data_IF_683166581058
#
_entry.id   IF_683166581058
#
_cell.length_a   1.000
_cell.length_b   1.000
_cell.length_c   1.000
_cell.angle_alpha   90.00
_cell.angle_beta   90.00
_cell.angle_gamma   90.00
#
_symmetry.space_group_name_H-M   'P 1'
#
loop_
_entity.id
_entity.type
_entity.pdbx_description
1 polymer ?
#
# COMPACT_ATOMS: atom_id res chain seq x y z
N UNK A 1 18.63 -1.71 23.21
CA UNK A 1 18.63 -1.05 22.01
C UNK A 1 18.23 -1.28 20.69
N UNK A 2 17.75 -0.67 19.87
CA UNK A 2 17.20 -0.93 18.77
C UNK A 2 17.91 0.16 17.55
N UNK A 3 17.58 -0.82 16.16
CA UNK A 3 18.11 -0.71 15.30
C UNK A 3 17.83 -0.92 13.79
N UNK A 4 18.07 -0.32 12.95
CA UNK A 4 17.09 -1.15 11.56
C UNK A 4 17.85 -2.77 11.09
N UNK A 5 17.40 -3.17 10.20
CA UNK A 5 17.88 -4.33 9.82
C UNK A 5 18.80 -4.30 8.50
N UNK A 6 19.71 -3.55 8.82
CA UNK A 6 21.46 -3.29 7.85
C UNK A 6 21.63 -4.43 8.24
N UNK A 7 22.57 -5.35 7.52
CA UNK A 7 23.50 -6.46 7.88
C UNK A 7 24.32 -6.09 9.15
N UNK A 8 24.95 -5.10 9.00
CA UNK A 8 25.82 -4.43 9.77
C UNK A 8 25.86 -4.41 11.22
N UNK A 9 24.44 -3.88 11.39
CA UNK A 9 23.63 -3.42 12.59
C UNK A 9 23.78 -4.73 13.25
N UNK A 10 23.37 -6.04 12.51
CA UNK A 10 22.82 -6.74 13.35
C UNK A 10 23.67 -7.48 13.63
N UNK A 11 25.10 -7.56 13.03
CA UNK A 11 26.61 -8.36 13.52
C UNK A 11 27.13 -7.34 14.02
N UNK A 12 27.23 -5.62 14.10
CA UNK A 12 27.25 -4.72 15.80
C UNK A 12 26.43 -5.41 17.06
N UNK A 13 25.15 -6.05 16.59
CA UNK A 13 24.13 -5.86 17.43
C UNK A 13 24.60 -7.52 18.53
N UNK A 14 24.80 -8.56 17.25
CA UNK A 14 24.93 -9.64 18.44
C UNK A 14 26.69 -9.73 18.89
N UNK A 15 27.49 -8.80 18.13
CA UNK A 15 28.97 -8.37 19.04
C UNK A 15 28.60 -7.55 20.68
N UNK A 16 27.52 -6.64 20.52
CA UNK A 16 27.54 -6.02 21.39
C UNK A 16 26.74 -6.43 22.87
N UNK A 17 25.90 -7.94 22.61
CA UNK A 17 25.19 -8.58 23.73
C UNK A 17 26.25 -9.59 23.99
N UNK A 18 27.25 -10.18 22.86
CA UNK A 18 28.17 -11.17 23.76
C UNK A 18 29.22 -10.11 24.34
N UNK A 19 29.54 -8.92 24.45
CA UNK A 19 30.56 -8.25 25.10
C UNK A 19 29.47 -7.25 26.74
N UNK A 20 28.19 -7.62 26.23
CA UNK A 20 27.04 -6.69 27.71
C UNK A 20 25.78 -7.38 27.48
N UNK A 21 25.89 -8.48 28.77
CA UNK A 21 24.89 -9.49 28.70
C UNK A 21 23.30 -8.96 29.27
N UNK A 22 23.52 -7.55 29.56
CA UNK A 22 22.47 -6.75 30.35
C UNK A 22 21.77 -6.22 29.22
N UNK A 23 22.63 -5.96 27.55
CA UNK A 23 22.15 -5.17 26.92
C UNK A 23 20.76 -5.86 25.81
N UNK A 24 19.85 -5.65 25.90
CA UNK A 24 18.89 -6.76 24.57
C UNK A 24 18.41 -5.51 23.26
N UNK A 25 18.96 -6.28 22.44
CA UNK A 25 18.93 -5.72 20.87
C UNK A 25 17.59 -6.66 20.47
N UNK A 26 17.03 -5.29 19.74
CA UNK A 26 15.80 -5.69 19.03
C UNK A 26 15.60 -4.82 17.73
N UNK A 27 14.99 -5.53 16.49
CA UNK A 27 14.74 -4.73 15.26
C UNK A 27 13.59 -3.70 15.26
N UNK A 28 13.74 -2.52 14.61
CA UNK A 28 13.29 -1.35 14.51
C UNK A 28 12.04 -1.89 13.81
N UNK A 29 10.60 -2.19 14.87
CA UNK A 29 9.42 -2.59 14.37
C UNK A 29 9.01 -1.59 13.15
N UNK A 30 8.99 -0.25 13.33
CA UNK A 30 8.48 0.69 12.20
C UNK A 30 9.36 0.43 10.34
N UNK A 31 10.72 0.07 11.05
CA UNK A 31 11.34 -0.32 9.83
C UNK A 31 11.15 -2.09 9.02
N UNK A 32 10.77 -2.56 9.90
CA UNK A 32 10.06 -4.17 9.62
C UNK A 32 8.74 -4.15 8.74
N UNK A 33 7.96 -3.23 9.81
CA UNK A 33 6.52 -3.26 8.61
C UNK A 33 6.98 -2.23 7.66
N UNK A 34 7.49 -1.83 7.04
CA UNK A 34 7.79 -0.80 6.01
C UNK A 34 8.83 -2.26 4.93
N UNK A 35 9.34 -2.74 5.24
CA UNK A 35 10.38 -3.96 4.99
C UNK A 35 9.06 -5.09 4.02
N UNK A 36 8.15 -5.56 4.90
CA UNK A 36 6.98 -6.02 4.61
C UNK A 36 6.33 -5.26 3.54
N UNK A 37 5.61 -4.28 3.77
CA UNK A 37 5.06 -3.86 2.83
C UNK A 37 5.71 -3.46 1.15
N UNK A 38 7.01 -3.20 1.56
CA UNK A 38 8.05 -3.56 0.33
C UNK A 38 8.24 -4.79 -0.05
N UNK A 39 8.19 -5.90 0.66
CA UNK A 39 8.02 -7.28 0.04
C UNK A 39 6.90 -7.38 -0.66
N UNK A 40 5.54 -7.01 0.02
CA UNK A 40 4.50 -7.01 -0.45
C UNK A 40 4.20 -6.62 -1.75
N UNK A 41 4.80 -5.56 -1.68
CA UNK A 41 4.71 -4.16 -3.36
C UNK A 41 5.12 -5.42 -4.44
N UNK A 42 6.09 -6.42 -3.97
CA UNK A 42 6.97 -7.15 -5.60
C UNK A 42 6.02 -7.83 -5.70
N UNK A 43 5.33 -8.92 -5.40
CA UNK A 43 4.16 -9.92 -5.31
C UNK A 43 3.53 -9.07 -6.78
N UNK A 44 3.14 -9.99 -7.94
CA UNK A 44 2.94 -9.44 -8.96
C UNK A 44 1.54 -8.92 -8.76
N UNK A 45 0.35 -9.52 -8.59
CA UNK A 45 -0.68 -8.92 -8.61
C UNK A 45 -0.71 -7.74 -8.30
N UNK A 46 -0.05 -7.10 -7.26
CA UNK A 46 0.28 -5.77 -6.74
C UNK A 46 1.19 -4.91 -7.61
N UNK A 47 1.95 -5.07 -8.18
CA UNK A 47 2.77 -4.75 -9.18
C UNK A 47 1.59 -4.58 -10.42
N UNK A 48 0.51 -5.39 -11.28
CA UNK A 48 -0.02 -5.04 -12.29
C UNK A 48 -0.83 -3.78 -11.48
N UNK A 49 -1.46 -4.06 -10.84
CA UNK A 49 -2.59 -2.97 -9.88
C UNK A 49 -2.18 -0.92 -10.00
N UNK A 50 -0.59 -1.70 -8.76
CA UNK A 50 0.05 -0.31 -8.65
C UNK A 50 0.47 0.57 -10.03
N UNK A 51 0.91 -0.21 -11.10
CA UNK A 51 1.20 0.33 -12.29
C UNK A 51 0.11 0.81 -13.12
N UNK A 52 -1.38 0.18 -13.08
CA UNK A 52 -2.11 0.82 -14.18
C UNK A 52 -2.64 1.90 -13.16
N UNK A 53 -2.71 2.10 -11.86
CA UNK A 53 -3.34 3.27 -10.92
C UNK A 53 -2.22 4.11 -11.22
N UNK A 54 -1.24 3.94 -11.37
CA UNK A 54 -0.08 4.67 -11.49
C UNK A 54 -0.37 5.28 -12.86
N UNK A 55 -0.29 4.85 -13.72
CA UNK A 55 -0.22 5.27 -15.44
C UNK A 55 -1.71 5.75 -15.24
N UNK A 56 -3.14 5.99 -14.83
CA UNK A 56 -4.03 6.84 -14.37
C UNK A 56 -3.98 7.99 -13.95
N UNK A 57 -3.47 8.27 -12.66
CA UNK A 57 -2.84 9.12 -12.22
C UNK A 57 -2.15 10.13 -13.24
N UNK A 58 -0.66 9.83 -13.46
CA UNK A 58 -0.12 10.12 -14.17
C UNK A 58 -0.88 10.67 -15.62
N UNK A 59 -1.57 10.06 -16.35
CA UNK A 59 -2.23 10.30 -17.41
C UNK A 59 -3.29 11.57 -16.93
N UNK A 60 -3.93 11.82 -15.84
CA UNK A 60 -4.68 12.79 -15.11
C UNK A 60 -3.98 13.71 -15.23
N UNK A 61 -3.35 13.78 -14.60
CA UNK A 61 -2.06 15.27 -13.96
C UNK A 61 -1.21 15.97 -15.51
N UNK A 62 -1.24 14.70 -16.57
CA UNK A 62 -0.38 15.44 -17.59
C UNK A 62 -0.94 16.11 -18.34
N UNK A 63 -2.39 16.57 -18.26
CA UNK A 63 -3.23 17.00 -19.04
C UNK A 63 -4.53 17.50 -18.24
N UNK A 64 -3.83 19.07 -18.64
CA UNK A 64 -4.72 20.18 -17.92
C UNK A 64 -6.53 20.10 -17.94
N UNK A 65 -6.86 19.59 -18.73
CA UNK A 65 -8.27 19.18 -19.02
C UNK A 65 -8.84 17.76 -18.44
N UNK A 66 -8.48 16.71 -18.96
CA UNK A 66 -8.64 15.88 -17.86
C UNK A 66 -8.10 16.15 -16.19
N UNK A 67 -7.33 16.30 -15.68
CA UNK A 67 -7.13 17.32 -14.35
C UNK A 67 -8.06 18.13 -13.91
N UNK A 68 -8.81 18.87 -14.95
CA UNK A 68 -9.87 19.82 -14.45
C UNK A 68 -11.05 18.78 -13.94
N UNK A 69 -11.67 17.94 -14.89
CA UNK A 69 -12.48 17.17 -14.99
C UNK A 69 -12.31 16.31 -13.36
N UNK A 70 -11.10 15.42 -13.67
CA UNK A 70 -11.40 14.83 -12.04
C UNK A 70 -11.04 15.89 -10.61
N UNK A 71 -10.76 16.74 -10.70
CA UNK A 71 -10.92 17.22 -9.56
C UNK A 71 -12.36 17.91 -9.19
N UNK A 72 -13.29 18.19 -10.10
CA UNK A 72 -14.68 18.78 -10.51
C UNK A 72 -15.31 17.91 -9.54
N UNK A 73 -14.81 16.11 -10.04
CA UNK A 73 -15.91 15.44 -10.17
C UNK A 73 -15.38 14.79 -8.50
N UNK A 74 -14.00 14.72 -7.69
CA UNK A 74 -13.76 14.35 -6.90
C UNK A 74 -13.52 15.35 -5.82
N UNK A 75 -14.19 16.37 -6.12
CA UNK A 75 -14.60 17.60 -5.06
C UNK A 75 -13.04 18.62 -4.40
N UNK A 76 -12.18 18.33 -5.64
CA UNK A 76 -11.06 19.31 -5.65
C UNK A 76 -9.70 18.31 -4.79
N UNK A 77 -9.98 17.39 -4.18
CA UNK A 77 -9.24 16.67 -3.55
C UNK A 77 -7.88 15.87 -4.37
N UNK A 78 -6.50 16.52 -3.97
CA UNK A 78 -5.35 16.17 -4.37
C UNK A 78 -5.14 14.52 -4.40
N UNK A 79 -4.66 13.75 -5.41
CA UNK A 79 -4.44 12.31 -5.18
C UNK A 79 -2.53 12.75 -5.16
N UNK A 80 -1.88 11.46 -4.36
CA UNK A 80 -0.47 11.60 -3.85
C UNK A 80 -0.32 10.24 -5.10
N UNK A 81 0.51 10.53 -5.79
CA UNK A 81 0.92 9.52 -7.32
C UNK A 81 1.57 8.55 -6.02
N UNK A 82 1.46 7.33 -6.82
CA UNK A 82 1.74 5.69 -6.38
C UNK A 82 3.33 5.74 -7.43
N UNK A 83 4.36 5.89 -6.49
CA UNK A 83 5.47 5.67 -6.69
C UNK A 83 6.46 4.74 -6.13
N UNK A 84 7.64 3.89 -7.59
CA UNK A 84 7.87 2.71 -7.25
C UNK A 84 8.44 2.46 -5.57
N UNK A 85 9.29 3.84 -5.03
CA UNK A 85 10.08 3.67 -4.11
C UNK A 85 9.66 3.74 -2.97
N UNK A 86 7.84 4.08 -2.69
CA UNK A 86 7.18 4.75 -1.98
C UNK A 86 6.94 3.85 -1.08
N UNK A 87 6.70 2.29 -1.11
CA UNK A 87 5.51 1.63 -0.78
C UNK A 87 4.81 1.70 0.11
N UNK A 88 4.98 2.66 1.59
CA UNK A 88 3.71 2.71 2.20
C UNK A 88 2.59 3.90 1.45
N UNK A 89 3.50 4.97 1.25
CA UNK A 89 2.41 5.72 0.57
C UNK A 89 1.75 5.22 -0.65
N UNK A 90 2.23 4.23 -1.89
CA UNK A 90 1.43 3.66 -2.58
C UNK A 90 -0.09 3.35 -1.74
N UNK A 91 0.04 2.41 -0.79
CA UNK A 91 -0.96 1.78 -0.18
C UNK A 91 -1.85 2.98 0.00
N UNK A 92 -1.57 3.67 0.71
CA UNK A 92 -2.27 5.07 1.10
C UNK A 92 -3.20 5.72 -0.18
N UNK A 93 -2.59 5.90 -1.05
CA UNK A 93 -2.75 6.50 -2.42
C UNK A 93 -3.65 5.36 -3.11
N UNK A 94 -3.69 4.47 -3.20
CA UNK A 94 -4.49 3.15 -3.66
C UNK A 94 -6.21 3.10 -2.48
N UNK A 95 -5.94 3.39 -1.49
CA UNK A 95 -7.09 3.83 -0.31
C UNK A 95 -7.72 4.77 -0.93
N UNK A 96 -7.14 5.99 -1.51
CA UNK A 96 -7.20 7.65 -1.69
C UNK A 96 -8.24 7.46 -3.43
N UNK A 97 -7.61 6.85 -3.95
CA UNK A 97 -7.98 6.51 -5.36
C UNK A 97 -9.50 5.53 -5.55
N UNK A 98 -9.52 4.48 -4.23
CA UNK A 98 -10.46 3.43 -4.16
C UNK A 98 -11.72 4.21 -4.01
N UNK A 99 -11.81 5.28 -3.33
CA UNK A 99 -13.08 5.91 -2.54
C UNK A 99 -13.54 6.42 -3.88
N UNK A 100 -12.60 7.05 -4.69
CA UNK A 100 -13.21 7.95 -5.90
C UNK A 100 -13.35 7.50 -7.14
N UNK A 101 -13.38 5.96 -6.75
CA UNK A 101 -13.96 5.18 -8.04
C UNK A 101 -14.96 5.64 -8.93
N UNK A 102 -16.09 5.27 -8.23
CA UNK A 102 -17.56 6.13 -8.80
C UNK A 102 -17.53 7.62 -9.29
N UNK A 103 -16.87 8.78 -9.01
CA UNK A 103 -16.17 9.75 -9.12
C UNK A 103 -15.67 9.94 -10.73
N UNK A 104 -14.71 8.75 -10.25
CA UNK A 104 -13.67 8.59 -11.78
C UNK A 104 -14.62 8.06 -13.14
N UNK A 105 -15.68 7.24 -12.84
CA UNK A 105 -16.08 6.52 -13.51
C UNK A 105 -17.35 7.20 -14.43
N UNK A 106 -17.92 8.13 -13.10
CA UNK A 106 -19.03 9.44 -13.61
C UNK A 106 -18.12 10.45 -14.80
N UNK A 107 -16.80 10.60 -14.30
CA UNK A 107 -16.54 11.40 -14.92
C UNK A 107 -15.95 11.10 -16.40
N UNK A 108 -15.52 10.04 -16.60
CA UNK A 108 -15.43 9.86 -18.07
C UNK A 108 -17.05 8.88 -18.60
N UNK A 109 -17.78 8.94 -18.44
CA UNK A 109 -18.89 8.85 -19.20
C UNK A 109 -20.02 10.48 -19.10
N UNK A 110 -19.54 11.45 -18.73
CA UNK A 110 -20.17 12.63 -18.65
C UNK A 110 -20.14 12.83 -20.19
N UNK A 111 -20.62 13.85 -20.54
CA UNK A 111 -20.76 14.81 -21.61
C UNK A 111 -19.21 15.56 -21.83
N UNK A 112 -18.91 16.39 -21.04
CA UNK A 112 -17.79 17.20 -20.81
C UNK A 112 -16.26 16.19 -21.77
N UNK A 113 -16.42 15.00 -20.79
CA UNK A 113 -15.46 14.00 -21.21
C UNK A 113 -15.80 13.63 -22.68
N UNK A 114 -16.45 13.27 -23.23
CA UNK A 114 -17.11 12.55 -24.24
C UNK A 114 -17.07 13.92 -25.26
N UNK A 115 -17.22 14.61 -24.99
CA UNK A 115 -16.87 16.06 -26.40
C UNK A 115 -15.39 16.14 -25.92
N UNK A 116 -14.88 15.86 -25.45
CA UNK A 116 -13.31 16.49 -25.63
C UNK A 116 -12.53 15.62 -26.45
N UNK A 117 -11.52 16.34 -27.04
CA UNK A 117 -10.34 15.90 -27.49
C UNK A 117 -9.73 14.45 -27.24
N UNK A 118 -9.60 14.58 -25.80
CA UNK A 118 -8.85 13.63 -24.79
C UNK A 118 -9.83 11.95 -25.24
N UNK A 119 -11.36 11.99 -25.17
CA UNK A 119 -12.02 10.58 -25.71
C UNK A 119 -11.72 10.32 -26.50
N UNK A 120 -11.02 10.48 -27.74
CA UNK A 120 -10.92 10.31 -29.20
C UNK A 120 -9.36 9.89 -29.09
N UNK A 121 -8.21 10.09 -28.40
CA UNK A 121 -7.21 9.88 -28.05
C UNK A 121 -6.96 8.63 -27.67
N UNK A 122 -5.85 7.56 -28.09
CA UNK A 122 -5.72 6.66 -27.95
C UNK A 122 -5.39 6.21 -26.15
N UNK A 123 -4.45 7.20 -25.77
CA UNK A 123 -4.30 7.10 -24.62
C UNK A 123 -5.66 7.06 -23.43
N UNK A 124 -6.51 8.34 -23.76
CA UNK A 124 -7.75 8.29 -23.34
C UNK A 124 -9.03 7.34 -23.42
N UNK A 125 -8.79 6.70 -24.42
CA UNK A 125 -9.46 5.42 -24.66
C UNK A 125 -8.82 4.26 -23.59
N UNK A 126 -7.45 3.95 -23.61
CA UNK A 126 -7.21 2.98 -22.87
C UNK A 126 -7.18 3.51 -21.16
N UNK A 127 -7.39 5.13 -20.82
CA UNK A 127 -7.41 5.19 -19.42
C UNK A 127 -8.80 4.89 -18.92
N UNK A 128 -10.22 5.34 -19.94
CA UNK A 128 -11.73 5.67 -19.84
C UNK A 128 -11.68 3.79 -20.13
N UNK A 129 -11.16 2.64 -20.75
CA UNK A 129 -11.34 1.38 -20.88
C UNK A 129 -10.77 1.05 -18.88
N UNK A 130 -9.63 1.51 -18.53
CA UNK A 130 -8.72 1.01 -17.30
C UNK A 130 -10.04 1.48 -16.33
N UNK A 131 -10.40 2.94 -15.96
CA UNK A 131 -11.92 3.17 -15.23
C UNK A 131 -12.79 2.12 -15.31
N UNK A 132 -13.34 1.76 -16.47
CA UNK A 132 -14.40 1.44 -16.46
C UNK A 132 -14.37 -0.13 -16.24
N UNK A 133 -13.03 -1.07 -16.36
CA UNK A 133 -13.10 -2.35 -15.81
C UNK A 133 -13.43 -2.27 -14.63
N UNK A 134 -14.27 -3.66 -14.65
CA UNK A 134 -14.54 -3.91 -13.03
C UNK A 134 -13.94 -5.16 -12.56
N UNK A 135 -13.19 -5.97 -13.01
CA UNK A 135 -12.14 -6.73 -12.64
C UNK A 135 -11.11 -6.22 -12.03
N UNK A 136 -10.69 -4.85 -12.77
CA UNK A 136 -9.43 -4.08 -12.54
C UNK A 136 -9.97 -3.76 -10.64
N UNK A 137 -10.96 -2.90 -10.96
CA UNK A 137 -11.36 -2.96 -9.50
C UNK A 137 -11.85 -3.68 -8.54
N UNK A 138 -11.99 -4.74 -8.80
CA UNK A 138 -12.20 -5.80 -7.80
C UNK A 138 -10.50 -6.27 -7.17
N UNK A 139 -10.10 -6.52 -8.26
CA UNK A 139 -8.62 -6.51 -7.66
C UNK A 139 -7.92 -5.76 -6.91
N UNK A 140 -8.33 -4.60 -7.56
CA UNK A 140 -7.77 -3.14 -6.83
C UNK A 140 -8.32 -3.21 -5.73
N UNK A 141 -9.70 -3.11 -4.96
CA UNK A 141 -10.24 -3.73 -3.82
C UNK A 141 -9.99 -4.60 -2.79
N UNK A 142 -9.23 -5.75 -3.00
CA UNK A 142 -8.97 -6.85 -2.95
C UNK A 142 -7.47 -6.33 -2.09
N UNK A 143 -6.38 -5.25 -2.67
CA UNK A 143 -5.51 -5.02 -2.59
C UNK A 143 -5.41 -4.41 -1.52
N UNK A 144 -6.10 -3.35 -1.26
CA UNK A 144 -6.56 -2.37 -0.09
C UNK A 144 -6.82 -2.98 0.55
N UNK A 145 -8.10 -4.21 0.94
CA UNK A 145 -8.45 -4.72 1.91
C UNK A 145 -7.08 -5.71 2.69
N UNK A 146 -6.50 -6.14 1.78
CA UNK A 146 -5.51 -6.88 1.92
C UNK A 146 -4.29 -6.20 2.73
N UNK A 147 -4.02 -4.70 2.52
CA UNK A 147 -2.45 -4.02 2.92
C UNK A 147 -3.25 -3.19 3.91
N UNK A 148 -4.33 -2.69 4.08
CA UNK A 148 -4.73 -1.32 5.18
C UNK A 148 -4.57 -2.11 6.20
N UNK A 149 -4.55 -3.02 6.96
CA UNK A 149 -4.42 -3.78 8.15
C UNK A 149 -2.64 -3.49 8.66
N UNK A 150 -2.09 -3.48 7.58
CA UNK A 150 -0.80 -3.22 7.84
C UNK A 150 -0.24 -1.99 7.97
N UNK A 151 -1.03 -1.30 7.09
CA UNK A 151 -0.88 0.43 6.81
C UNK A 151 -1.30 0.72 8.26
N UNK A 152 -2.39 0.38 9.20
CA UNK A 152 -2.61 0.62 10.21
C UNK A 152 -1.65 0.52 11.45
N UNK A 153 -1.25 -0.92 11.31
CA UNK A 153 0.07 -1.31 12.47
C UNK A 153 1.43 -0.39 12.64
N UNK A 154 1.20 0.07 10.98
CA UNK A 154 2.47 0.61 10.71
C UNK A 154 2.46 2.88 11.34
N UNK A 155 1.23 2.90 11.36
CA UNK A 155 0.56 4.36 11.67
C UNK A 155 0.77 4.14 13.22
N UNK A 156 -0.04 3.23 14.02
CA UNK A 156 0.29 2.88 15.84
C UNK A 156 1.63 2.79 16.07
N UNK A 157 2.49 2.12 15.29
CA UNK A 157 3.87 2.22 15.34
C UNK A 157 4.63 3.41 15.24
N UNK A 158 4.60 4.54 14.52
CA UNK A 158 4.86 5.42 13.96
C UNK A 158 4.45 6.60 14.74
N UNK A 159 2.97 6.55 15.45
CA UNK A 159 2.84 8.16 16.64
C UNK A 159 3.56 7.53 17.72
N UNK A 160 4.08 8.92 17.72
CA UNK A 160 4.80 9.60 19.01
C UNK A 160 3.81 8.89 20.63
N UNK A 161 2.82 8.71 20.52
CA UNK A 161 1.81 9.61 21.71
C UNK A 161 2.21 7.77 22.66
N UNK A 162 2.35 7.11 22.39
CA UNK A 162 2.44 5.36 23.00
C UNK A 162 4.30 4.64 22.76
N UNK A 163 4.36 3.87 23.47
CA UNK A 163 5.12 2.90 23.72
C UNK A 163 4.76 1.61 22.81
N UNK A 164 5.28 1.82 21.38
CA UNK A 164 4.18 1.02 20.37
C UNK A 164 4.54 -0.55 20.43
N UNK A 165 6.09 -0.75 21.27
CA UNK A 165 6.27 -2.50 21.37
C UNK A 165 5.62 -2.77 22.05
N UNK A 166 4.94 -2.66 22.63
CA UNK A 166 4.18 -3.81 23.98
C UNK A 166 2.77 -4.01 22.91
N UNK A 167 2.31 -3.11 21.60
CA UNK A 167 1.39 -3.71 21.23
C UNK A 167 1.01 -4.39 20.02
N UNK A 168 2.50 -3.99 19.64
CA UNK A 168 3.24 -4.92 18.28
C UNK A 168 2.84 -6.03 17.78
N UNK A 169 2.79 -7.22 19.08
CA UNK A 169 2.78 -8.47 18.64
C UNK A 169 1.09 -8.99 18.27
N UNK A 170 0.44 -8.30 19.40
CA UNK A 170 -1.09 -8.16 18.93
C UNK A 170 -1.44 -7.59 17.63
N UNK A 171 -1.13 -6.55 17.56
CA UNK A 171 -1.23 -5.93 16.27
C UNK A 171 -1.05 -6.71 15.04
N UNK A 172 -0.15 -7.16 15.21
CA UNK A 172 0.33 -7.59 13.62
C UNK A 172 -0.43 -9.53 13.98
N UNK A 173 -0.83 -10.01 15.05
CA UNK A 173 -1.16 -11.02 15.26
C UNK A 173 -2.80 -10.69 14.69
N UNK A 174 -3.16 -9.60 15.26
CA UNK A 174 -4.79 -9.28 14.59
C UNK A 174 -4.65 -8.91 12.94
N UNK A 175 -3.60 -8.79 12.84
CA UNK A 175 -3.83 -7.86 11.44
C UNK A 175 -3.83 -9.84 10.63
N UNK A 176 -2.78 -10.64 11.05
CA UNK A 176 -3.08 -11.93 10.12
C UNK A 176 -4.10 -12.96 10.26
N UNK A 177 -5.01 -12.67 11.69
CA UNK A 177 -6.59 -12.94 11.45
C UNK A 177 -7.64 -12.67 10.90
N UNK A 178 -7.43 -11.14 10.75
CA UNK A 178 -8.42 -10.35 10.12
C UNK A 178 -8.21 -10.46 8.54
N UNK A 179 -6.60 -11.04 7.63
CA UNK A 179 -6.17 -10.94 6.71
C UNK A 179 -7.11 -12.47 6.06
N UNK A 180 -6.86 -13.19 7.42
CA UNK A 180 -7.47 -14.61 6.98
C UNK A 180 -8.98 -14.79 7.06
N UNK A 181 -9.71 -14.34 8.13
CA UNK A 181 -11.10 -14.30 8.08
C UNK A 181 -12.15 -13.16 6.75
N UNK A 182 -11.16 -12.27 6.38
CA UNK A 182 -11.80 -11.07 5.24
C UNK A 182 -11.62 -12.24 3.90
N UNK A 183 -10.60 -13.18 4.05
CA UNK A 183 -10.10 -13.71 2.49
C UNK A 183 -10.83 -15.44 2.80
N UNK A 184 -11.45 -16.20 3.83
CA UNK A 184 -10.99 -17.50 3.95
C UNK A 184 -11.63 -18.41 2.86
N UNK A 185 -12.56 -17.80 1.70
CA UNK A 185 -12.63 -18.57 0.47
C UNK A 185 -11.39 -18.08 -0.44
N UNK A 186 -10.57 -17.48 0.01
CA UNK A 186 -8.95 -17.11 -0.87
C UNK A 186 -8.08 -17.41 -0.39
N UNK A 187 -7.83 -18.63 0.09
CA UNK A 187 -6.46 -18.75 0.95
C UNK A 187 -5.18 -18.66 0.42
N UNK A 188 -5.43 -18.96 -1.36
CA UNK A 188 -4.22 -19.11 -1.86
C UNK A 188 -3.92 -17.38 -2.09
N UNK A 189 -4.36 -16.88 -2.23
CA UNK A 189 -4.31 -15.11 -2.11
C UNK A 189 -3.78 -14.39 -0.85
N UNK A 190 -3.83 -15.31 0.30
CA UNK A 190 -3.79 -13.93 1.26
C UNK A 190 -2.11 -15.20 1.42
N UNK A 191 -2.17 -16.38 1.38
CA UNK A 191 -0.73 -16.97 1.64
C UNK A 191 0.18 -16.41 1.48
N UNK A 192 0.75 -15.75 -0.27
CA UNK A 192 1.73 -14.89 -0.19
C UNK A 192 2.32 -13.82 0.66
N UNK A 193 1.28 -13.04 1.24
CA UNK A 193 0.79 -11.77 2.22
C UNK A 193 1.37 -12.20 3.84
N UNK A 194 0.97 -13.77 4.24
CA UNK A 194 1.27 -14.15 5.33
C UNK A 194 2.66 -14.72 5.62
N UNK A 195 3.44 -15.22 4.31
CA UNK A 195 4.69 -15.73 4.70
C UNK A 195 5.41 -15.07 4.63
N UNK A 196 5.43 -13.72 3.73
CA UNK A 196 6.24 -12.28 3.87
C UNK A 196 6.31 -11.78 5.47
N UNK A 197 4.85 -11.34 5.85
CA UNK A 197 4.51 -11.00 7.37
C UNK A 197 5.73 -12.38 8.26
N UNK A 198 5.53 -13.39 8.36
CA UNK A 198 6.11 -14.53 9.10
C UNK A 198 7.61 -14.38 8.69
N UNK A 199 7.86 -14.02 7.77
CA UNK A 199 9.51 -13.58 7.78
C UNK A 199 9.90 -12.91 8.64
N UNK A 200 9.23 -11.64 8.44
CA UNK A 200 9.71 -10.60 9.33
C UNK A 200 9.91 -10.71 10.66
N UNK A 201 8.72 -11.51 11.01
CA UNK A 201 8.65 -11.67 12.43
C UNK A 201 9.03 -12.09 13.58
N UNK A 202 9.69 -12.94 12.99
CA UNK A 202 11.21 -13.67 13.84
C UNK A 202 12.38 -12.80 13.93
N UNK A 203 12.37 -11.31 13.76
CA UNK A 203 13.44 -10.47 13.73
C UNK A 203 12.97 -9.30 14.85
N UNK A 204 11.37 -9.39 15.47
CA UNK A 204 10.59 -8.43 15.81
C UNK A 204 10.47 -9.30 17.37
N UNK A 205 10.28 -10.16 17.32
CA UNK A 205 10.54 -11.06 18.90
C UNK A 205 11.32 -11.90 18.57
N UNK A 206 12.78 -10.86 19.38
CA UNK A 206 14.05 -11.84 20.34
C UNK A 206 13.84 -11.43 21.62
#
# INVERSE_FOLDING_TARGET
MITDNASFYIVASKLLVETFPLIFWSSCAAHCINLILQDVGKLQSICYVVYHASSNTKYSYNHCYPLHLMRKFTGGKEKLWPAPTRFVTNFITLQSILIDKDNLRAMVKSREWISSAYAKDNKGKEFVDSVLNSTFWEEYASIVRMTEPLVQVLRIIDSEDRPAMRFLYEAIHSTKEQMLRRFQKKRTKVQPFLDIISKYMGWIIV
#
